data_IF_238583298099
#
_entry.id   IF_238583298099
#
_cell.length_a   1.000
_cell.length_b   1.000
_cell.length_c   1.000
_cell.angle_alpha   90.00
_cell.angle_beta   90.00
_cell.angle_gamma   90.00
#
_symmetry.space_group_name_H-M   'P 1'
#
loop_
_entity.id
_entity.type
_entity.pdbx_description
1 polymer ?
#
# COMPACT_ATOMS: atom_id res chain seq x y z
N UNK A 1 6.68 1.46 5.69
CA UNK A 1 5.08 0.68 5.85
C UNK A 1 4.23 1.27 6.38
N UNK A 2 3.44 1.13 6.07
CA UNK A 2 1.59 1.17 6.51
C UNK A 2 1.14 0.42 7.73
N UNK A 3 0.77 0.68 8.96
CA UNK A 3 0.73 0.05 9.40
C UNK A 3 -0.81 0.37 9.78
N UNK A 4 -1.21 1.47 10.12
CA UNK A 4 -2.99 1.23 9.96
C UNK A 4 -3.19 2.96 9.33
N UNK A 5 -4.49 3.28 8.58
CA UNK A 5 -5.34 4.47 7.96
C UNK A 5 -6.55 4.63 8.89
N UNK A 6 -6.87 5.74 8.93
CA UNK A 6 -8.23 6.32 9.34
C UNK A 6 -8.65 7.57 8.18
N UNK A 7 -9.78 7.37 7.48
CA UNK A 7 -9.95 8.26 7.13
C UNK A 7 -11.40 8.39 6.95
N UNK A 8 -11.98 9.81 7.03
CA UNK A 8 -13.05 10.35 6.57
C UNK A 8 -13.12 11.47 5.98
N UNK A 9 -14.84 11.51 5.29
CA UNK A 9 -15.11 12.28 4.23
C UNK A 9 -14.66 12.25 2.72
N UNK A 10 -13.77 11.13 2.25
CA UNK A 10 -12.95 10.32 1.05
C UNK A 10 -13.95 9.51 0.28
N UNK A 11 -15.05 9.88 -0.48
CA UNK A 11 -15.40 9.00 -1.32
C UNK A 11 -16.76 8.36 -0.54
N UNK A 12 -16.78 7.03 -0.49
CA UNK A 12 -17.55 5.78 0.28
C UNK A 12 -17.03 6.17 1.75
N UNK A 13 -15.64 6.50 2.34
CA UNK A 13 -15.19 6.32 3.22
C UNK A 13 -16.15 7.82 4.61
N UNK A 14 -16.56 6.98 5.16
CA UNK A 14 -17.02 7.62 6.67
C UNK A 14 -16.78 7.33 8.33
N UNK A 15 -15.67 8.12 8.90
CA UNK A 15 -15.21 7.12 9.79
C UNK A 15 -14.81 5.69 9.87
N UNK A 16 -13.86 5.58 8.73
CA UNK A 16 -13.46 4.21 8.23
C UNK A 16 -11.89 4.16 8.92
N UNK A 17 -11.77 3.37 9.56
CA UNK A 17 -10.11 2.70 10.12
C UNK A 17 -10.49 1.01 9.49
N UNK A 18 -8.42 0.93 9.05
CA UNK A 18 -8.21 -0.36 9.23
C UNK A 18 -6.97 -0.47 9.47
N UNK A 19 -6.50 -1.57 10.26
CA UNK A 19 -5.28 -2.30 10.26
C UNK A 19 -4.21 -2.66 9.23
N UNK A 20 -3.22 -2.55 8.59
CA UNK A 20 -2.70 -3.45 7.97
C UNK A 20 -1.43 -4.13 8.37
N UNK A 21 -1.19 -5.52 7.40
CA UNK A 21 -0.16 -6.53 8.06
C UNK A 21 0.81 -6.22 6.49
N UNK A 22 1.74 -6.94 6.86
CA UNK A 22 2.87 -7.29 5.45
C UNK A 22 2.43 -7.43 4.35
N UNK A 23 1.43 -8.23 4.40
CA UNK A 23 0.45 -9.39 3.45
C UNK A 23 -0.87 -8.65 3.82
N UNK A 24 -1.38 -7.93 3.44
CA UNK A 24 -2.75 -7.51 3.32
C UNK A 24 -3.94 -7.57 2.03
N UNK A 25 -5.07 -8.66 2.16
CA UNK A 25 -5.66 -8.88 1.19
C UNK A 25 -6.66 -8.56 1.38
N UNK A 26 -7.79 -7.55 0.68
CA UNK A 26 -8.79 -6.91 0.47
C UNK A 26 -9.84 -7.82 -0.46
N UNK A 27 -10.89 -8.31 0.00
CA UNK A 27 -11.62 -9.12 -0.52
C UNK A 27 -13.35 -8.49 -0.49
N UNK A 28 -14.02 -8.96 -1.57
CA UNK A 28 -15.12 -7.82 -1.64
C UNK A 28 -16.37 -7.87 -3.26
N UNK A 29 -16.90 -8.35 -3.27
CA UNK A 29 -17.71 -7.78 -4.44
C UNK A 29 -17.56 -6.62 -5.15
N UNK A 30 -17.83 -6.71 -6.09
CA UNK A 30 -17.71 -5.37 -7.59
C UNK A 30 -18.19 -4.32 -6.58
N UNK A 31 -18.25 -3.22 -6.76
CA UNK A 31 -18.95 -1.59 -5.98
C UNK A 31 -18.65 -1.84 -4.30
N UNK A 32 -18.14 -3.15 -3.97
CA UNK A 32 -17.77 -2.60 -2.55
C UNK A 32 -16.65 -1.27 -1.80
N UNK A 33 -16.30 -0.54 -2.35
CA UNK A 33 -15.64 0.43 -2.19
C UNK A 33 -13.66 -0.12 -1.80
N UNK A 34 -13.83 -1.13 -2.22
CA UNK A 34 -12.18 -1.77 -2.07
C UNK A 34 -11.05 -0.98 -3.28
N UNK A 35 -11.59 -0.27 -4.23
CA UNK A 35 -10.98 0.57 -5.22
C UNK A 35 -10.68 1.90 -4.45
N UNK A 36 -11.56 2.44 -3.74
CA UNK A 36 -11.78 3.45 -3.21
C UNK A 36 -10.91 3.78 -2.35
N UNK A 37 -9.97 2.68 -1.39
CA UNK A 37 -9.15 2.97 -0.80
C UNK A 37 -7.70 2.45 -1.32
N UNK A 38 -7.37 1.89 -2.31
CA UNK A 38 -6.50 2.13 -3.43
C UNK A 38 -6.07 3.83 -4.04
N UNK A 39 -7.32 3.95 -3.71
CA UNK A 39 -7.42 5.82 -4.66
C UNK A 39 -7.19 6.69 -3.21
N UNK A 40 -7.62 5.93 -2.07
CA UNK A 40 -6.64 6.82 -0.86
C UNK A 40 -5.71 7.05 -0.50
N UNK A 41 -4.86 5.64 -0.84
CA UNK A 41 -3.52 5.21 -0.68
C UNK A 41 -2.80 6.26 -1.94
N UNK A 42 -3.39 5.86 -3.01
CA UNK A 42 -2.53 6.58 -4.17
C UNK A 42 -2.63 8.12 -4.24
N UNK A 43 -3.68 8.83 -3.37
CA UNK A 43 -3.66 10.04 -2.66
C UNK A 43 -2.89 10.75 -2.24
N UNK A 44 -2.85 10.18 -1.32
CA UNK A 44 -1.55 10.05 0.02
C UNK A 44 -0.27 10.11 -0.26
N UNK A 45 -0.14 9.19 -1.18
CA UNK A 45 1.90 8.69 -1.89
C UNK A 45 1.58 10.45 -3.11
N UNK A 46 0.80 11.01 -3.73
CA UNK A 46 0.93 12.06 -5.01
C UNK A 46 1.35 13.58 -3.99
N UNK A 47 0.06 13.46 -2.42
CA UNK A 47 0.43 14.96 -1.32
C UNK A 47 1.69 14.82 -1.02
N UNK A 48 2.52 13.68 -0.79
CA UNK A 48 3.79 14.05 -0.60
C UNK A 48 4.71 14.26 -1.78
N UNK A 49 4.32 14.48 -2.85
CA UNK A 49 4.98 15.09 -3.67
C UNK A 49 5.01 16.50 -4.03
N UNK A 50 6.26 17.10 -4.11
CA UNK A 50 6.19 18.71 -4.44
C UNK A 50 5.43 19.25 -5.85
N UNK A 51 3.79 18.86 -5.15
CA UNK A 51 3.24 19.48 -6.65
C UNK A 51 1.28 20.23 -5.77
N UNK A 52 0.64 20.69 -6.53
CA UNK A 52 -0.04 21.64 -5.57
C UNK A 52 -1.65 20.38 -5.70
N UNK A 53 -2.15 20.87 -4.37
CA UNK A 53 -3.84 19.96 -4.35
C UNK A 53 -4.46 19.85 -5.49
N UNK A 54 -4.34 21.04 -6.63
CA UNK A 54 -5.18 20.88 -7.33
C UNK A 54 -4.78 20.02 -8.47
N UNK A 55 -3.87 19.49 -9.20
CA UNK A 55 -3.17 18.95 -9.76
C UNK A 55 -3.20 17.64 -9.13
N UNK A 56 -2.56 17.18 -8.16
CA UNK A 56 -2.87 16.02 -7.17
C UNK A 56 -4.24 15.71 -7.46
N UNK A 57 -5.36 16.32 -7.14
CA UNK A 57 -6.79 15.88 -7.25
C UNK A 57 -7.13 15.85 -9.10
N UNK A 58 -6.75 16.48 -9.82
CA UNK A 58 -7.04 16.14 -11.13
C UNK A 58 -6.71 14.80 -11.26
N UNK A 59 -5.64 14.13 -11.13
CA UNK A 59 -5.34 12.79 -11.69
C UNK A 59 -6.24 11.31 -10.79
N UNK A 60 -7.15 12.04 -9.80
CA UNK A 60 -7.71 11.21 -9.28
C UNK A 60 -8.96 10.67 -10.40
N UNK A 61 -9.47 9.03 -10.04
CA UNK A 61 -11.04 8.85 -10.51
C UNK A 61 -12.53 10.03 -10.27
N UNK A 62 -12.27 10.82 -11.23
CA UNK A 62 -14.04 11.39 -10.72
C UNK A 62 -13.91 12.88 -10.80
N UNK A 63 -14.49 13.84 -10.80
CA UNK A 63 -14.35 15.09 -10.45
C UNK A 63 -13.37 15.74 -8.82
N UNK A 64 -13.29 16.84 -8.68
CA UNK A 64 -13.29 16.90 -7.28
C UNK A 64 -13.65 16.93 -6.33
N UNK A 65 -15.19 17.38 -6.61
CA UNK A 65 -16.02 17.37 -5.68
C UNK A 65 -16.97 16.17 -5.41
N UNK A 66 -16.82 14.65 -5.82
CA UNK A 66 -17.21 13.52 -6.24
C UNK A 66 -15.95 12.91 -5.06
N UNK A 67 -14.66 13.38 -5.01
CA UNK A 67 -13.75 13.11 -3.86
C UNK A 67 -13.89 12.99 -2.68
N UNK A 68 -14.79 14.30 -2.68
CA UNK A 68 -15.45 14.37 -1.07
C UNK A 68 -16.96 13.43 -0.82
N UNK A 69 -16.99 12.99 0.52
CA UNK A 69 -17.91 12.53 0.97
C UNK A 69 -19.34 12.98 0.38
N UNK A 70 -20.55 12.46 -0.14
CA UNK A 70 -21.75 13.10 -0.56
C UNK A 70 -22.86 12.76 0.51
N UNK A 71 -23.23 14.18 0.53
CA UNK A 71 -24.51 13.46 1.81
C UNK A 71 -25.59 13.79 1.08
N UNK A 72 -26.25 14.21 -0.13
CA UNK A 72 -26.95 14.60 -0.90
C UNK A 72 -26.80 14.60 -2.74
N UNK A 73 -28.42 15.11 -3.11
CA UNK A 73 -27.19 15.66 -4.92
C UNK A 73 -26.60 16.68 -4.79
N UNK A 74 -26.96 17.69 -3.38
CA UNK A 74 -26.86 18.97 -3.22
C UNK A 74 -25.38 19.32 -2.41
N UNK A 75 -25.46 18.21 -1.41
CA UNK A 75 -24.65 18.55 0.02
C UNK A 75 -23.32 17.09 -0.19
N UNK A 76 -21.85 17.92 0.30
CA UNK A 76 -21.02 17.01 0.39
C UNK A 76 -20.43 17.56 1.51
N UNK A 77 -19.35 16.47 1.60
CA UNK A 77 -18.36 16.96 3.06
C UNK A 77 -17.13 18.33 3.13
N UNK A 78 -17.16 18.79 3.83
CA UNK A 78 -16.53 19.98 3.42
C UNK A 78 -14.73 19.95 3.84
N UNK A 79 -14.95 18.57 4.33
CA UNK A 79 -13.53 18.27 4.55
C UNK A 79 -13.11 17.57 4.54
N UNK A 80 -12.10 16.57 4.27
CA UNK A 80 -11.23 15.14 4.10
C UNK A 80 -10.49 15.14 4.94
N UNK A 81 -10.35 13.57 5.80
CA UNK A 81 -9.35 13.34 6.74
C UNK A 81 -8.63 12.49 6.84
N UNK A 82 -7.52 12.13 6.35
CA UNK A 82 -6.05 10.98 6.31
C UNK A 82 -5.67 11.09 7.73
N UNK A 83 -5.26 9.77 8.06
CA UNK A 83 -4.57 9.52 9.49
C UNK A 83 -3.96 8.13 9.24
N UNK A 84 -2.85 8.11 8.87
CA UNK A 84 -1.63 7.18 8.67
C UNK A 84 -0.89 6.94 10.08
N UNK A 85 -0.81 5.36 10.29
CA UNK A 85 0.49 5.34 11.18
C UNK A 85 1.80 4.59 10.36
N UNK A 86 2.58 5.07 10.24
CA UNK A 86 3.84 4.32 9.50
C UNK A 86 5.03 3.66 10.77
N UNK A 87 5.55 2.26 9.77
CA UNK A 87 7.08 2.02 9.99
C UNK A 87 7.81 2.48 8.97
N UNK A 88 8.68 3.21 9.27
CA UNK A 88 9.78 3.68 8.66
C UNK A 88 11.50 3.32 8.84
N UNK A 89 12.35 3.35 8.12
CA UNK A 89 13.54 2.96 8.01
C UNK A 89 14.39 3.87 9.36
N UNK A 90 15.21 2.66 10.00
CA UNK A 90 16.01 3.44 11.20
C UNK A 90 16.81 4.81 10.55
N UNK A 91 17.40 4.24 9.78
CA UNK A 91 18.19 4.87 8.54
C UNK A 91 17.85 5.98 7.38
N UNK A 92 18.29 6.81 7.50
CA UNK A 92 17.82 7.30 6.31
C UNK A 92 18.77 8.40 5.47
N UNK A 93 18.67 8.42 4.18
CA UNK A 93 19.49 9.52 3.41
C UNK A 93 18.68 10.55 2.77
N UNK A 94 18.98 12.03 2.07
CA UNK A 94 18.75 12.87 1.59
C UNK A 94 19.46 12.89 0.20
N UNK A 95 18.31 13.08 -0.76
CA UNK A 95 19.35 13.48 -2.04
C UNK A 95 20.94 14.00 -2.70
N UNK A 96 21.49 14.35 -1.46
CA UNK A 96 22.90 14.59 -1.62
C UNK A 96 23.96 13.69 -0.39
N UNK A 97 23.25 12.22 -0.25
CA UNK A 97 24.36 11.95 0.30
C UNK A 97 24.03 11.56 2.19
N UNK A 98 23.89 12.95 2.49
CA UNK A 98 23.47 12.56 3.91
C UNK A 98 22.60 11.76 4.73
N UNK A 99 23.29 10.81 5.72
CA UNK A 99 22.48 10.28 6.26
C UNK A 99 22.25 10.72 7.89
N UNK A 100 21.43 10.26 8.38
CA UNK A 100 20.36 10.33 9.91
C UNK A 100 20.37 9.25 10.19
N UNK A 101 20.09 8.96 11.69
CA UNK A 101 19.43 7.58 12.19
C UNK A 101 18.42 8.26 13.07
N UNK A 102 17.30 7.36 13.03
CA UNK A 102 16.15 8.20 13.24
C UNK A 102 16.45 7.84 15.06
N UNK A 103 15.51 8.92 15.78
CA UNK A 103 14.94 8.21 17.56
C UNK A 103 13.74 7.81 17.19
N UNK A 104 12.69 7.86 16.30
CA UNK A 104 11.92 7.20 16.20
C UNK A 104 11.29 6.69 14.72
N UNK A 105 10.98 5.65 14.43
CA UNK A 105 10.66 4.83 13.03
C UNK A 105 9.24 4.29 13.78
N UNK A 106 8.28 4.55 14.33
CA UNK A 106 6.79 4.74 14.08
C UNK A 106 6.58 6.22 14.29
N UNK A 107 5.57 6.15 13.44
CA UNK A 107 5.10 7.69 13.43
C UNK A 107 3.66 7.84 12.88
N UNK A 108 3.34 8.45 13.24
CA UNK A 108 1.61 8.69 12.65
C UNK A 108 1.38 10.46 11.95
N UNK A 109 0.80 10.35 10.75
CA UNK A 109 0.37 11.61 9.90
C UNK A 109 -0.64 11.80 10.06
N UNK A 110 -1.11 12.91 10.07
CA UNK A 110 -2.62 13.35 9.91
C UNK A 110 -2.45 14.61 9.11
N UNK A 111 -3.52 14.44 7.85
CA UNK A 111 -4.14 15.38 7.18
C UNK A 111 -5.07 16.08 6.66
N UNK A 112 -5.71 17.10 6.66
CA UNK A 112 -6.93 17.35 6.45
C UNK A 112 -7.13 18.70 5.63
N UNK A 113 -7.84 18.20 4.21
CA UNK A 113 -7.69 19.03 2.99
C UNK A 113 -9.53 19.44 3.26
N UNK A 114 -9.31 20.70 3.48
CA UNK A 114 -10.72 21.50 2.98
C UNK A 114 -11.06 21.90 1.75
N UNK A 115 -12.77 22.06 1.33
CA UNK A 115 -12.65 22.76 0.31
C UNK A 115 -13.76 23.93 0.69
N UNK A 116 -13.36 25.05 0.06
CA UNK A 116 -14.64 26.57 0.07
C UNK A 116 -14.53 26.89 -1.53
N UNK A 117 -15.80 27.63 -1.70
CA UNK A 117 -15.93 28.81 -2.59
C UNK A 117 -15.65 29.96 -2.78
N UNK A 118 -14.82 30.09 -3.93
CA UNK A 118 -13.98 31.62 -3.80
C UNK A 118 -15.19 32.41 -4.10
N UNK A 119 -15.34 33.85 -4.46
CA UNK A 119 -15.72 35.02 -4.45
C UNK A 119 -16.62 34.83 -5.89
N UNK A 120 -16.50 34.20 -6.62
CA UNK A 120 -16.71 33.80 -8.12
C UNK A 120 -17.81 32.39 -8.16
N UNK A 121 -17.38 31.76 -7.21
CA UNK A 121 -17.78 30.11 -7.07
C UNK A 121 -17.30 28.93 -6.98
N UNK A 122 -15.63 29.58 -7.65
CA UNK A 122 -14.79 28.21 -7.93
C UNK A 122 -14.69 27.59 -6.69
N UNK A 123 -14.70 26.11 -6.66
CA UNK A 123 -14.01 25.61 -5.50
C UNK A 123 -12.54 25.83 -5.42
N UNK A 124 -12.06 26.04 -4.13
CA UNK A 124 -10.57 25.95 -3.55
C UNK A 124 -10.33 25.09 -2.47
N UNK A 125 -9.38 24.15 -2.62
CA UNK A 125 -8.79 23.25 -1.88
C UNK A 125 -8.22 24.03 -1.09
N UNK A 126 -7.39 23.48 0.20
CA UNK A 126 -6.73 24.03 1.18
C UNK A 126 -6.26 23.07 2.16
N UNK A 127 -5.14 23.17 2.53
CA UNK A 127 -4.68 22.50 3.52
C UNK A 127 -5.40 23.13 5.31
N UNK A 128 -6.31 22.40 5.64
CA UNK A 128 -6.61 22.55 6.99
C UNK A 128 -5.76 22.62 8.69
N UNK A 129 -5.64 21.49 8.13
CA UNK A 129 -4.84 20.40 9.38
C UNK A 129 -3.64 19.60 8.62
N UNK A 130 -2.35 19.80 9.49
CA UNK A 130 -1.48 18.95 9.32
C UNK A 130 -0.61 18.79 10.48
N UNK A 131 -0.44 17.17 10.76
CA UNK A 131 0.09 17.17 11.78
C UNK A 131 1.45 15.84 11.77
N UNK A 132 2.49 15.70 12.59
CA UNK A 132 3.09 14.36 12.54
C UNK A 132 3.93 14.11 13.70
N UNK A 133 3.83 13.19 14.09
CA UNK A 133 4.09 12.63 15.59
C UNK A 133 4.64 11.61 15.46
N UNK A 134 5.54 11.68 17.08
CA UNK A 134 6.08 9.42 16.83
C UNK A 134 4.88 8.86 18.02
N UNK A 135 4.63 7.54 17.95
CA UNK A 135 4.08 6.84 18.51
C UNK A 135 5.03 6.11 19.41
N UNK A 136 4.56 6.22 20.42
CA UNK A 136 5.64 5.75 21.93
C UNK A 136 5.25 4.08 21.55
N UNK A 137 6.42 3.23 22.33
CA UNK A 137 6.93 2.15 21.87
C UNK A 137 5.49 1.25 23.16
N UNK A 138 5.52 2.11 24.24
CA UNK A 138 4.73 1.43 25.02
C UNK A 138 3.43 1.41 24.94
N UNK A 139 2.99 2.23 24.06
CA UNK A 139 1.62 1.93 23.08
C UNK A 139 1.39 1.29 21.79
N UNK A 140 2.80 1.00 21.15
CA UNK A 140 2.38 -0.07 20.29
C UNK A 140 2.72 -1.26 20.09
N UNK A 141 1.33 -1.95 19.81
CA UNK A 141 1.45 -3.14 20.06
C UNK A 141 2.09 -3.91 18.43
N UNK A 142 1.85 -2.74 17.23
CA UNK A 142 1.40 -3.76 16.06
C UNK A 142 2.21 -4.74 15.85
N UNK A 143 3.86 -4.27 15.84
CA UNK A 143 4.89 -4.86 15.40
C UNK A 143 4.67 -6.06 16.69
N UNK A 144 4.69 -6.04 17.77
CA UNK A 144 4.68 -7.32 18.53
C UNK A 144 3.10 -8.50 18.05
N UNK A 145 2.25 -7.54 17.57
CA UNK A 145 1.39 -8.66 17.17
C UNK A 145 1.64 -9.09 15.55
N UNK A 146 2.40 -8.32 14.91
CA UNK A 146 2.63 -8.76 13.43
C UNK A 146 3.73 -9.96 13.74
N UNK A 147 4.40 -10.07 14.68
CA UNK A 147 5.82 -10.50 14.57
C UNK A 147 5.32 -11.79 15.80
N UNK A 148 4.48 -11.99 16.21
CA UNK A 148 3.82 -12.77 17.46
C UNK A 148 5.06 -12.48 18.84
N UNK A 149 5.58 -11.68 18.62
CA UNK A 149 6.20 -11.49 20.28
C UNK A 149 7.48 -12.17 19.69
N UNK A 150 8.10 -12.88 18.75
CA UNK A 150 9.35 -13.46 18.17
C UNK A 150 10.61 -12.30 18.08
N UNK A 151 10.23 -11.32 18.07
CA UNK A 151 11.80 -9.78 17.91
C UNK A 151 12.79 -10.40 19.13
N UNK A 152 14.06 -10.50 18.70
CA UNK A 152 14.93 -10.72 19.87
C UNK A 152 14.94 -8.90 20.16
N UNK A 153 16.08 -8.65 21.40
CA UNK A 153 15.96 -7.30 21.88
C UNK A 153 16.77 -6.40 21.04
N UNK A 154 17.63 -6.84 20.05
CA UNK A 154 18.10 -6.01 18.97
C UNK A 154 17.39 -5.85 17.94
N UNK A 155 16.05 -6.71 17.27
CA UNK A 155 15.59 -6.38 16.16
C UNK A 155 14.27 -5.39 16.64
N UNK A 156 14.01 -5.63 18.32
CA UNK A 156 13.04 -4.50 18.49
C UNK A 156 13.69 -2.69 18.88
N UNK A 157 14.86 -2.92 19.25
CA UNK A 157 15.80 -1.85 18.94
C UNK A 157 16.01 -1.21 18.19
N UNK A 158 15.79 -2.12 16.78
CA UNK A 158 16.13 -1.51 15.06
C UNK A 158 14.60 -0.89 14.78
N UNK A 159 13.37 -1.76 15.30
CA UNK A 159 12.00 -1.33 14.53
C UNK A 159 11.67 -0.62 15.41
N UNK A 160 11.23 -0.59 16.56
CA UNK A 160 11.22 0.84 17.94
C UNK A 160 12.19 0.98 18.70
N UNK A 161 12.96 1.79 18.72
CA UNK A 161 14.37 2.24 19.57
C UNK A 161 13.71 2.88 20.35
N UNK A 162 14.05 2.50 21.76
CA UNK A 162 13.81 3.07 23.18
C UNK A 162 14.48 4.28 22.89
N UNK A 163 13.17 5.60 23.58
CA UNK A 163 13.25 6.76 23.73
C UNK A 163 13.42 7.58 24.68
N UNK A 164 13.64 8.41 25.25
CA UNK A 164 14.01 8.61 26.83
C UNK A 164 13.66 10.19 26.63
N UNK A 165 12.54 10.48 27.08
CA UNK A 165 12.10 12.17 27.19
C UNK A 165 10.46 12.41 26.93
N UNK A 166 10.41 13.50 26.59
CA UNK A 166 8.70 13.83 25.90
C UNK A 166 9.13 13.37 24.47
N UNK A 167 7.94 13.16 23.74
CA UNK A 167 7.92 12.57 21.93
C UNK A 167 7.58 14.54 21.82
N UNK A 168 8.41 15.02 20.67
CA UNK A 168 8.60 16.10 19.84
C UNK A 168 7.47 15.96 18.87
N UNK A 169 6.59 16.68 18.76
CA UNK A 169 5.92 17.11 17.22
C UNK A 169 7.40 17.17 16.17
N UNK A 170 7.15 17.12 14.97
CA UNK A 170 7.12 17.40 14.10
C UNK A 170 6.77 18.23 12.97
N UNK A 171 5.58 17.71 12.77
CA UNK A 171 4.78 19.09 12.15
C UNK A 171 3.35 19.54 13.38
N UNK A 172 3.06 20.35 13.66
CA UNK A 172 1.58 20.47 14.20
C UNK A 172 1.03 21.82 13.99
N UNK A 173 -0.31 21.67 14.10
CA UNK A 173 -1.34 22.68 13.77
C UNK A 173 -1.98 22.91 14.92
N UNK A 174 -2.16 24.42 14.99
CA UNK A 174 -2.61 24.95 15.99
C UNK A 174 -4.14 25.71 15.36
N UNK A 175 -4.96 25.20 15.78
CA UNK A 175 -6.28 25.14 15.09
C UNK A 175 -6.88 27.11 15.47
N UNK A 176 -6.76 27.10 16.44
CA UNK A 176 -7.25 28.20 16.65
C UNK A 176 -6.66 29.57 16.55
N UNK A 177 -5.20 29.59 15.90
CA UNK A 177 -4.24 30.44 15.68
C UNK A 177 -4.10 30.28 13.89
N UNK A 178 -4.60 29.42 13.34
CA UNK A 178 -4.21 28.78 12.15
C UNK A 178 -3.52 28.66 11.85
N UNK A 179 -2.22 27.87 12.45
CA UNK A 179 -0.89 27.87 12.31
C UNK A 179 -0.70 26.28 12.43
N UNK A 180 0.32 26.48 11.09
CA UNK A 180 0.82 24.64 10.82
C UNK A 180 2.60 25.13 11.20
N UNK A 181 2.89 24.58 11.85
CA UNK A 181 4.06 24.47 12.49
C UNK A 181 5.24 23.25 11.81
N UNK A 182 6.38 23.96 11.10
CA UNK A 182 7.62 22.88 10.47
C UNK A 182 8.80 22.50 11.82
N UNK A 183 8.70 21.42 12.40
CA UNK A 183 9.92 21.59 13.36
C UNK A 183 11.26 21.03 13.15
N UNK A 184 12.18 21.43 13.23
CA UNK A 184 13.56 20.81 12.89
C UNK A 184 13.88 19.71 13.56
N UNK A 185 14.24 18.61 13.40
CA UNK A 185 14.92 18.04 14.75
C UNK A 185 15.72 17.63 15.21
N UNK A 186 15.82 17.57 16.97
CA UNK A 186 17.10 18.05 17.69
C UNK A 186 16.67 19.18 18.87
N UNK A 187 16.48 19.02 19.69
CA UNK A 187 16.94 19.95 20.69
C UNK A 187 17.68 21.49 20.12
N UNK A 188 16.48 22.45 20.52
CA UNK A 188 16.65 23.87 20.61
C UNK A 188 16.49 24.19 18.52
N UNK A 189 15.85 23.11 18.32
CA UNK A 189 15.45 23.31 16.02
C UNK A 189 15.07 24.55 15.49
N UNK A 190 14.99 25.04 14.35
CA UNK A 190 14.50 26.33 14.31
C UNK A 190 12.88 25.39 13.76
N UNK A 191 11.84 26.52 14.20
CA UNK A 191 10.70 26.47 13.34
C UNK A 191 10.81 27.47 12.20
N UNK A 192 9.44 26.73 11.45
CA UNK A 192 8.83 27.52 10.07
C UNK A 192 7.35 27.71 10.51
N UNK A 193 6.54 28.63 10.22
CA UNK A 193 5.15 28.99 10.54
C UNK A 193 4.80 28.93 9.05
N UNK A 194 3.36 28.53 8.79
CA UNK A 194 2.88 28.46 7.39
C UNK A 194 1.33 28.87 7.90
N UNK A 195 0.92 30.11 7.20
CA UNK A 195 -0.65 30.55 7.58
C UNK A 195 -1.68 29.66 7.32
N UNK A 196 -2.67 29.18 7.71
CA UNK A 196 -3.68 28.93 6.84
C UNK A 196 -4.64 29.40 6.27
N UNK A 197 -4.95 30.84 6.75
CA UNK A 197 -5.62 32.17 6.34
C UNK A 197 -4.82 32.15 4.43
N UNK A 198 -4.39 31.92 4.35
CA UNK A 198 -3.57 32.08 3.04
C UNK A 198 -3.80 31.08 2.01
N UNK A 199 -4.93 30.18 2.33
CA UNK A 199 -5.03 28.88 1.41
C UNK A 199 -4.16 27.95 1.21
N UNK A 200 -3.36 27.76 2.23
CA UNK A 200 -2.10 26.03 1.90
C UNK A 200 -2.51 25.23 0.83
N UNK A 201 -2.09 25.75 -0.65
CA UNK A 201 -1.72 24.85 -1.69
C UNK A 201 -1.54 23.34 -1.52
N UNK A 202 -0.45 22.77 -0.87
CA UNK A 202 0.74 22.03 -0.57
C UNK A 202 0.48 21.38 0.70
N UNK A 203 1.06 20.46 1.15
CA UNK A 203 1.52 19.85 2.42
C UNK A 203 2.63 20.50 2.44
N UNK A 204 3.07 20.51 3.67
CA UNK A 204 3.85 21.02 4.53
C UNK A 204 5.14 19.81 4.33
N UNK A 205 4.68 18.78 4.33
CA UNK A 205 5.11 17.31 4.16
C UNK A 205 6.26 17.71 2.57
N UNK A 206 5.26 17.92 1.85
CA UNK A 206 5.92 17.69 0.12
C UNK A 206 6.81 18.75 0.13
N UNK A 207 7.13 19.73 0.85
CA UNK A 207 7.97 21.05 0.48
C UNK A 207 9.14 19.89 1.24
N UNK A 208 9.47 19.31 2.30
CA UNK A 208 10.55 18.60 2.94
C UNK A 208 11.45 17.86 2.08
N UNK A 209 12.83 18.22 1.69
CA UNK A 209 13.86 17.71 1.62
C UNK A 209 15.05 17.97 2.44
N UNK A 210 15.44 18.60 3.25
CA UNK A 210 17.07 18.49 3.86
C UNK A 210 16.71 17.20 4.97
N UNK A 211 18.05 16.43 5.42
CA UNK A 211 17.96 16.11 6.37
C UNK A 211 17.76 16.51 8.02
N UNK A 212 17.80 17.91 7.96
CA UNK A 212 17.60 18.32 9.18
C UNK A 212 16.26 18.03 9.83
N UNK A 213 15.29 17.50 8.94
CA UNK A 213 13.81 17.37 9.62
C UNK A 213 13.63 15.50 8.81
N UNK A 214 14.37 14.92 9.56
CA UNK A 214 15.14 13.91 9.27
C UNK A 214 13.81 12.59 9.29
N UNK A 215 12.62 12.71 10.16
CA UNK A 215 11.58 12.37 10.54
C UNK A 215 10.45 12.61 9.50
N UNK A 216 10.14 13.70 9.01
CA UNK A 216 9.22 13.93 8.21
C UNK A 216 9.97 13.81 6.76
N UNK A 217 11.09 14.01 6.64
CA UNK A 217 11.75 13.51 5.81
C UNK A 217 11.72 11.49 5.41
N UNK A 218 11.80 11.10 6.27
CA UNK A 218 11.44 9.53 6.32
C UNK A 218 9.82 9.04 5.98
N UNK A 219 8.94 10.07 6.50
CA UNK A 219 7.68 9.87 5.98
C UNK A 219 7.30 10.18 4.47
N UNK A 220 7.83 10.86 3.97
CA UNK A 220 7.47 12.01 2.70
C UNK A 220 8.22 10.51 1.80
N UNK A 221 9.71 10.43 2.25
CA UNK A 221 10.15 9.03 1.00
C UNK A 221 9.43 8.12 0.87
N UNK A 222 8.83 7.60 2.59
CA UNK A 222 7.86 6.18 2.62
C UNK A 222 6.67 6.51 1.89
N UNK A 223 5.73 7.20 1.84
CA UNK A 223 4.81 7.61 0.98
C UNK A 223 5.20 7.87 -0.90
N UNK A 224 6.28 8.44 -1.12
CA UNK A 224 6.65 8.33 -2.68
C UNK A 224 6.87 7.07 -2.58
N UNK A 225 7.86 6.20 -1.72
CA UNK A 225 7.43 4.59 -2.25
C UNK A 225 6.34 3.67 -2.88
N UNK A 226 5.41 3.92 -2.11
CA UNK A 226 4.08 3.39 -2.80
C UNK A 226 3.91 3.23 -4.21
N UNK A 227 3.57 1.85 -4.48
CA UNK A 227 3.50 1.75 -5.78
C UNK A 227 2.19 0.74 -6.14
N UNK A 228 1.52 1.27 -6.99
CA UNK A 228 0.31 0.48 -7.70
C UNK A 228 0.25 0.02 -8.79
N UNK A 229 0.14 -1.31 -8.64
CA UNK A 229 0.53 -2.05 -9.88
C UNK A 229 -1.03 -3.06 -10.79
N UNK A 230 -1.17 -2.80 -11.80
CA UNK A 230 -1.59 -2.81 -12.84
C UNK A 230 -1.30 -3.64 -13.49
N UNK A 231 -0.52 -5.16 -13.61
CA UNK A 231 -0.21 -5.12 -14.99
C UNK A 231 -0.34 -5.62 -16.35
N UNK A 232 0.04 -5.14 -17.65
CA UNK A 232 -0.82 -4.67 -18.21
C UNK A 232 -0.44 -6.19 -19.20
N UNK A 233 -0.74 -7.70 -19.83
CA UNK A 233 -0.13 -8.26 -20.89
C UNK A 233 0.01 -7.97 -21.90
N UNK A 234 -0.32 -6.63 -22.79
CA UNK A 234 -0.15 -6.02 -23.46
C UNK A 234 1.88 -5.35 -23.33
N UNK A 235 1.70 -4.52 -22.26
CA UNK A 235 2.96 -3.45 -21.71
C UNK A 235 3.91 -4.65 -21.31
N UNK A 236 3.42 -6.08 -20.93
CA UNK A 236 4.80 -6.91 -20.59
C UNK A 236 5.61 -7.55 -21.99
N UNK A 237 4.72 -7.56 -23.05
CA UNK A 237 5.01 -8.31 -23.92
C UNK A 237 6.30 -7.33 -24.67
N UNK A 238 6.44 -5.91 -24.50
CA UNK A 238 6.66 -5.09 -25.49
C UNK A 238 8.54 -4.83 -25.01
N UNK A 239 8.60 -4.68 -25.63
CA UNK A 239 10.63 -4.50 -25.69
C UNK A 239 10.55 -2.98 -24.97
N UNK A 240 11.42 -2.79 -24.27
CA UNK A 240 11.81 -1.23 -23.46
C UNK A 240 12.75 -0.63 -23.89
N UNK A 241 12.42 0.70 -24.94
CA UNK A 241 13.27 1.65 -25.76
C UNK A 241 14.27 2.22 -24.91
N UNK A 242 15.53 2.65 -25.32
CA UNK A 242 16.07 3.38 -24.64
C UNK A 242 15.91 4.86 -24.39
N UNK A 243 15.09 5.20 -25.27
CA UNK A 243 15.07 6.40 -25.26
C UNK A 243 13.95 7.00 -24.43
N UNK A 244 13.11 6.36 -23.97
CA UNK A 244 11.89 5.68 -23.26
C UNK A 244 12.80 5.72 -21.64
N UNK A 245 13.60 6.39 -21.55
CA UNK A 245 13.91 6.09 -19.59
C UNK A 245 13.33 6.25 -18.74
N UNK A 246 12.30 5.66 -18.34
CA UNK A 246 11.42 6.08 -17.61
C UNK A 246 11.24 5.96 -15.91
N UNK A 247 12.58 6.14 -15.40
CA UNK A 247 13.66 5.37 -13.89
C UNK A 247 13.44 3.88 -14.27
N UNK A 248 14.05 3.71 -13.12
CA UNK A 248 14.93 2.13 -13.15
C UNK A 248 13.52 1.22 -12.13
N UNK A 249 12.63 2.20 -11.63
CA UNK A 249 11.25 1.56 -11.18
C UNK A 249 10.76 0.72 -11.95
N UNK A 250 10.11 -0.14 -11.83
CA UNK A 250 9.09 -1.15 -12.56
C UNK A 250 7.61 -0.27 -12.59
N UNK A 251 7.28 -0.27 -13.91
CA UNK A 251 6.03 1.14 -14.01
C UNK A 251 4.70 0.17 -13.59
N UNK A 252 3.48 1.12 -13.11
CA UNK A 252 2.23 0.58 -12.89
C UNK A 252 1.81 -0.25 -13.83
N UNK A 253 2.20 -0.70 -14.81
CA UNK A 253 1.68 -1.89 -15.85
C UNK A 253 3.01 -2.42 -16.43
N UNK A 254 3.70 -2.33 -15.66
CA UNK A 254 5.09 -3.14 -16.05
C UNK A 254 5.61 -3.14 -17.49
N UNK A 255 5.46 -1.35 -18.19
CA UNK A 255 5.98 -0.89 -19.76
C UNK A 255 7.37 -0.97 -19.85
N UNK A 256 8.21 -1.04 -18.39
CA UNK A 256 9.57 -0.86 -18.60
C UNK A 256 10.37 -2.44 -17.83
N UNK A 257 9.26 -3.54 -18.11
CA UNK A 257 9.92 -4.58 -17.28
C UNK A 257 11.46 -5.14 -17.62
N UNK A 258 11.62 -5.13 -19.50
CA UNK A 258 12.81 -5.38 -20.13
C UNK A 258 14.22 -4.34 -19.75
N UNK A 259 14.00 -3.67 -19.40
CA UNK A 259 15.10 -2.48 -18.78
C UNK A 259 15.32 -2.51 -17.30
N UNK A 260 14.14 -2.82 -16.31
CA UNK A 260 14.25 -3.40 -15.24
C UNK A 260 15.11 -3.90 -14.67
N UNK A 261 15.16 -5.93 -15.69
CA UNK A 261 15.33 -6.81 -15.75
C UNK A 261 16.96 -6.67 -16.19
N UNK A 262 17.51 -5.94 -17.07
CA UNK A 262 18.65 -5.46 -17.74
C UNK A 262 19.61 -5.01 -16.45
N UNK A 263 18.92 -3.79 -16.09
CA UNK A 263 19.44 -2.93 -14.97
C UNK A 263 19.63 -4.24 -13.66
N UNK A 264 18.62 -4.59 -13.25
CA UNK A 264 19.04 -6.23 -12.41
C UNK A 264 20.37 -6.75 -12.96
N UNK A 265 20.07 -7.75 -13.72
CA UNK A 265 21.28 -8.47 -14.10
C UNK A 265 22.67 -7.66 -14.42
N UNK A 266 22.58 -6.22 -14.60
CA UNK A 266 23.92 -5.74 -14.53
C UNK A 266 24.32 -5.09 -13.19
N UNK A 267 23.37 -5.09 -12.19
CA UNK A 267 23.97 -5.04 -10.89
C UNK A 267 24.33 -6.45 -10.27
N UNK A 268 23.48 -7.33 -10.49
CA UNK A 268 23.94 -8.59 -9.64
C UNK A 268 23.19 -9.79 -10.65
N UNK A 269 24.01 -10.03 -11.25
CA UNK A 269 24.31 -11.48 -12.16
C UNK A 269 23.84 -12.58 -11.37
N UNK A 270 23.58 -13.00 -10.37
CA UNK A 270 22.53 -13.81 -9.61
C UNK A 270 21.25 -13.73 -9.34
N UNK A 271 21.12 -12.23 -9.29
CA UNK A 271 19.54 -12.33 -9.64
C UNK A 271 18.68 -12.68 -10.52
N UNK A 272 19.44 -12.67 -11.67
CA UNK A 272 18.63 -13.08 -12.82
C UNK A 272 19.16 -14.70 -13.02
N UNK A 273 19.86 -15.34 -12.42
CA UNK A 273 19.53 -16.80 -12.04
C UNK A 273 18.32 -17.31 -10.97
N UNK A 274 18.40 -16.63 -10.28
CA UNK A 274 17.47 -16.72 -9.25
C UNK A 274 15.91 -16.32 -9.71
N UNK A 275 15.36 -15.40 -10.75
CA UNK A 275 14.75 -15.28 -11.42
C UNK A 275 14.06 -16.39 -12.25
N UNK A 276 15.31 -17.14 -13.12
CA UNK A 276 15.36 -17.76 -13.80
C UNK A 276 14.58 -19.38 -13.34
N UNK A 277 15.23 -19.97 -11.94
CA UNK A 277 15.03 -20.79 -10.99
C UNK A 277 13.48 -20.54 -10.70
N UNK A 278 13.15 -19.55 -10.26
CA UNK A 278 11.66 -19.26 -9.90
C UNK A 278 10.32 -19.68 -10.77
N UNK A 279 11.29 -18.41 -12.19
CA UNK A 279 9.89 -18.69 -13.15
C UNK A 279 9.82 -20.63 -13.55
N UNK A 280 10.92 -21.35 -13.59
CA UNK A 280 11.39 -22.73 -13.74
C UNK A 280 10.33 -23.67 -12.68
N UNK A 281 10.61 -22.82 -11.68
CA UNK A 281 9.43 -23.68 -10.62
C UNK A 281 8.37 -23.72 -10.93
N UNK A 282 7.80 -22.48 -10.95
CA UNK A 282 6.35 -21.65 -11.22
C UNK A 282 5.57 -22.36 -12.83
N UNK A 283 6.49 -22.70 -13.57
CA UNK A 283 6.00 -22.41 -15.32
C UNK A 283 6.72 -23.65 -15.96
N UNK A 284 6.20 -25.09 -15.76
CA UNK A 284 6.66 -25.91 -16.58
C UNK A 284 7.43 -25.61 -17.82
N UNK A 285 8.26 -25.99 -18.45
CA UNK A 285 8.51 -26.14 -19.71
C UNK A 285 10.21 -24.78 -20.21
N UNK A 286 10.23 -24.10 -19.22
CA UNK A 286 10.76 -23.06 -19.16
C UNK A 286 12.33 -22.83 -18.02
N UNK A 287 13.59 -22.59 -18.72
CA UNK A 287 14.36 -23.50 -17.52
C UNK A 287 15.40 -21.62 -17.43
N UNK A 288 15.02 -21.14 -18.30
CA UNK A 288 16.13 -20.10 -18.20
C UNK A 288 15.74 -18.01 -18.80
N UNK A 289 15.62 -17.37 -18.41
CA UNK A 289 15.18 -16.13 -18.24
C UNK A 289 16.25 -15.31 -19.22
N UNK A 290 16.24 -14.61 -20.41
CA UNK A 290 17.09 -13.96 -20.96
C UNK A 290 16.82 -12.48 -21.15
N UNK A 291 17.82 -11.55 -20.76
CA UNK A 291 17.29 -10.18 -20.95
C UNK A 291 18.70 -9.43 -22.10
N UNK A 292 18.47 -9.74 -23.51
CA UNK A 292 18.92 -8.77 -24.45
C UNK A 292 18.95 -7.29 -24.78
N UNK A 293 20.54 -6.46 -24.52
CA UNK A 293 20.43 -5.49 -25.53
C UNK A 293 20.45 -5.50 -26.88
N UNK A 294 19.24 -5.37 -27.45
CA UNK A 294 19.44 -4.96 -29.15
C UNK A 294 19.63 -3.44 -29.22
N UNK A 295 21.16 -3.16 -29.80
CA UNK A 295 21.83 -1.99 -30.06
C UNK A 295 21.25 -1.68 -31.54
N UNK A 296 20.52 -2.81 -32.30
CA UNK A 296 20.71 -2.52 -33.34
C UNK A 296 19.07 -1.33 -33.35
N UNK A 297 18.19 -1.62 -33.00
CA UNK A 297 16.92 -1.30 -32.74
C UNK A 297 16.67 -0.33 -31.28
N UNK A 298 17.79 -0.51 -30.39
CA UNK A 298 17.73 0.60 -29.12
C UNK A 298 16.79 0.66 -28.35
N UNK A 299 16.61 -1.09 -27.96
CA UNK A 299 15.94 -1.98 -26.99
C UNK A 299 16.29 -3.06 -26.23
N UNK A 300 15.89 -3.29 -24.92
CA UNK A 300 15.90 -4.41 -24.17
C UNK A 300 15.48 -5.14 -24.72
N UNK A 301 14.95 -6.53 -25.02
CA UNK A 301 14.14 -7.53 -25.18
C UNK A 301 14.31 -8.65 -24.00
N UNK A 302 13.05 -9.40 -23.47
CA UNK A 302 12.97 -10.36 -22.58
C UNK A 302 12.85 -11.67 -23.56
N UNK A 303 13.36 -12.38 -23.03
CA UNK A 303 13.47 -13.61 -23.83
C UNK A 303 13.46 -14.96 -22.99
N UNK A 304 13.14 -16.12 -23.12
CA UNK A 304 12.36 -17.09 -22.40
C UNK A 304 13.02 -18.38 -22.95
N UNK A 305 13.49 -19.10 -22.24
CA UNK A 305 14.15 -20.10 -23.31
C UNK A 305 13.73 -21.61 -22.77
N UNK A 306 13.13 -22.48 -23.47
CA UNK A 306 12.28 -23.69 -23.08
C UNK A 306 14.09 -24.56 -22.81
N UNK A 307 12.99 -26.09 -21.95
CA UNK A 307 13.69 -27.27 -21.74
C UNK A 307 14.31 -27.63 -22.98
N UNK A 308 13.43 -27.37 -24.11
CA UNK A 308 13.91 -27.68 -25.73
C UNK A 308 15.21 -27.13 -26.01
N UNK A 309 15.74 -25.82 -25.75
CA UNK A 309 16.24 -25.12 -25.80
C UNK A 309 15.92 -24.33 -26.52
N UNK A 310 14.67 -24.09 -27.05
CA UNK A 310 13.98 -23.07 -28.38
C UNK A 310 14.15 -21.62 -27.09
N UNK A 311 14.31 -20.56 -27.88
CA UNK A 311 14.10 -19.29 -27.51
C UNK A 311 12.54 -18.62 -27.68
N UNK A 312 11.67 -17.89 -26.84
CA UNK A 312 10.76 -17.57 -27.47
C UNK A 312 10.28 -16.41 -26.21
N UNK A 313 10.41 -15.32 -27.25
CA UNK A 313 10.40 -13.62 -26.96
C UNK A 313 8.96 -13.73 -25.76
N UNK A 314 9.44 -12.56 -25.27
CA UNK A 314 8.16 -11.74 -24.34
C UNK A 314 6.53 -11.79 -25.14
N UNK A 315 7.09 -11.66 -26.39
CA UNK A 315 5.56 -11.41 -26.99
C UNK A 315 4.87 -12.76 -27.66
N UNK A 316 5.37 -13.62 -27.41
CA UNK A 316 4.55 -15.18 -27.66
C UNK A 316 4.27 -15.29 -26.40
N UNK A 317 4.65 -15.10 -25.21
CA UNK A 317 4.49 -15.52 -23.94
C UNK A 317 2.76 -15.52 -23.66
N UNK A 318 2.64 -16.58 -22.88
CA UNK A 318 1.04 -16.36 -22.28
C UNK A 318 1.09 -15.33 -21.31
N UNK A 319 -0.18 -14.49 -21.15
CA UNK A 319 -0.55 -13.57 -20.42
C UNK A 319 -0.04 -14.27 -18.83
N UNK A 320 -0.41 -15.57 -18.38
CA UNK A 320 -0.45 -15.60 -17.06
C UNK A 320 1.68 -16.24 -16.85
N UNK A 321 2.02 -16.59 -17.91
CA UNK A 321 3.69 -16.64 -17.55
C UNK A 321 4.30 -15.30 -17.43
N UNK A 322 3.87 -13.93 -18.20
CA UNK A 322 4.11 -12.68 -18.31
C UNK A 322 4.38 -12.10 -16.83
N UNK A 323 2.78 -12.46 -16.32
CA UNK A 323 2.56 -11.64 -15.14
C UNK A 323 3.31 -12.48 -13.65
N UNK A 324 3.45 -13.92 -14.23
CA UNK A 324 4.34 -14.49 -13.06
C UNK A 324 5.71 -14.32 -13.56
N UNK A 325 6.40 -14.14 -14.35
CA UNK A 325 7.68 -13.73 -14.60
C UNK A 325 7.94 -12.29 -13.87
N UNK A 326 6.98 -11.03 -14.16
CA UNK A 326 7.10 -9.87 -14.01
C UNK A 326 7.12 -10.00 -12.34
N UNK A 327 6.54 -10.85 -11.88
CA UNK A 327 6.45 -10.91 -9.83
C UNK A 327 7.50 -11.65 -10.00
N UNK A 328 8.18 -12.45 -10.31
CA UNK A 328 9.72 -13.10 -10.02
C UNK A 328 11.33 -11.97 -10.06
N UNK A 329 10.54 -10.76 -11.05
CA UNK A 329 11.72 -9.92 -11.41
C UNK A 329 11.48 -8.88 -10.16
N UNK A 330 9.81 -8.75 -9.70
CA UNK A 330 9.93 -7.66 -8.68
C UNK A 330 10.25 -8.20 -7.31
N UNK A 331 10.37 -9.41 -6.95
CA UNK A 331 10.98 -10.32 -6.31
C UNK A 331 12.49 -9.98 -5.67
N UNK A 332 13.16 -10.24 -6.96
CA UNK A 332 15.11 -9.63 -6.75
C UNK A 332 15.07 -8.12 -7.30
N UNK A 333 14.31 -7.73 -7.38
CA UNK A 333 14.39 -6.04 -7.90
C UNK A 333 14.71 -5.26 -6.48
N UNK A 334 15.69 -4.90 -5.83
CA UNK A 334 16.41 -4.63 -4.91
C UNK A 334 15.68 -2.95 -4.72
N UNK A 335 15.28 -2.36 -5.64
CA UNK A 335 15.45 -1.03 -5.65
C UNK A 335 13.24 -0.70 -5.14
N UNK A 336 12.74 -2.13 -5.11
CA UNK A 336 11.37 -2.10 -4.90
C UNK A 336 11.66 -2.29 -3.18
N UNK A 337 11.41 -1.00 -2.43
CA UNK A 337 10.73 -0.85 -1.24
C UNK A 337 9.53 -0.02 -0.62
N UNK A 338 8.99 0.16 0.36
CA UNK A 338 7.95 0.22 0.75
C UNK A 338 6.05 -0.60 0.48
N UNK A 339 5.12 0.46 0.03
CA UNK A 339 3.83 -0.27 -0.06
C UNK A 339 3.98 -0.84 -1.53
N UNK A 340 3.34 -1.97 -2.02
CA UNK A 340 3.26 -2.35 -3.30
C UNK A 340 1.55 -2.66 -3.25
N UNK A 341 0.38 -1.84 -3.67
CA UNK A 341 -0.83 -2.22 -3.90
C UNK A 341 -1.17 -2.74 -5.66
N UNK A 342 -1.69 -4.04 -5.60
CA UNK A 342 -1.65 -4.87 -6.39
C UNK A 342 -3.67 -4.67 -6.96
N UNK A 343 -3.82 -4.63 -7.79
CA UNK A 343 -5.29 -4.81 -8.26
C UNK A 343 -5.10 -6.07 -9.45
N UNK A 344 -6.33 -7.59 -8.36
CA UNK A 344 -6.60 -8.18 -9.17
C UNK A 344 -5.41 -8.93 -9.26
N UNK A 345 -4.10 -9.12 -8.87
CA UNK A 345 -2.96 -9.78 -9.65
C UNK A 345 -3.26 -11.71 -9.80
N UNK A 346 -4.68 -11.88 -9.58
CA UNK A 346 -4.98 -13.29 -10.12
C UNK A 346 -5.76 -13.75 -11.44
N UNK A 347 -5.60 -12.45 -12.41
CA UNK A 347 -6.08 -12.14 -13.35
C UNK A 347 -6.11 -12.77 -14.61
N UNK A 348 -6.28 -13.23 -15.69
CA UNK A 348 -6.00 -13.81 -16.66
C UNK A 348 -4.84 -15.22 -16.00
N UNK A 349 -4.86 -15.94 -14.76
CA UNK A 349 -4.12 -17.41 -14.82
C UNK A 349 -5.13 -18.45 -14.35
N UNK A 350 -5.12 -19.31 -14.85
CA UNK A 350 -5.29 -20.43 -14.58
C UNK A 350 -5.61 -20.52 -12.76
N UNK A 351 -7.05 -20.87 -12.24
CA UNK A 351 -7.04 -20.71 -10.81
C UNK A 351 -6.27 -22.24 -10.03
N UNK A 352 -5.83 -23.06 -10.87
CA UNK A 352 -5.07 -23.98 -10.11
C UNK A 352 -3.63 -23.57 -9.85
N UNK A 353 -3.02 -22.35 -10.78
CA UNK A 353 -1.54 -21.46 -9.83
C UNK A 353 -2.09 -20.25 -9.32
N UNK A 354 -3.06 -20.05 -8.75
CA UNK A 354 -3.74 -18.94 -7.86
C UNK A 354 -2.59 -18.98 -6.56
N UNK A 355 -2.62 -20.61 -6.38
CA UNK A 355 -1.10 -20.08 -5.08
C UNK A 355 0.24 -19.99 -5.07
N UNK A 356 0.70 -20.04 -6.48
CA UNK A 356 2.31 -20.05 -6.93
C UNK A 356 1.94 -18.32 -7.13
N UNK A 357 0.87 -17.24 -7.61
CA UNK A 357 1.19 -16.13 -7.11
C UNK A 357 1.22 -15.56 -5.69
N UNK A 358 0.53 -15.94 -4.57
CA UNK A 358 0.20 -15.71 -3.53
C UNK A 358 1.74 -16.29 -2.68
N UNK A 359 2.22 -17.63 -3.36
CA UNK A 359 3.35 -17.38 -2.87
C UNK A 359 4.67 -16.27 -3.08
N UNK A 360 4.79 -15.82 -4.70
CA UNK A 360 5.54 -15.16 -4.78
C UNK A 360 5.11 -13.40 -4.15
N UNK A 361 3.58 -12.99 -3.91
CA UNK A 361 3.16 -12.11 -3.46
C UNK A 361 3.80 -11.95 -1.62
N UNK A 362 3.57 -12.87 -1.09
CA UNK A 362 4.70 -12.98 0.23
C UNK A 362 5.70 -13.35 0.18
N UNK A 363 6.58 -13.72 -0.93
CA UNK A 363 7.99 -13.74 -0.68
C UNK A 363 8.55 -11.81 -0.86
N UNK A 364 7.75 -11.21 -1.63
CA UNK A 364 7.62 -9.79 -1.49
C UNK A 364 7.79 -9.06 -0.02
N UNK A 365 6.84 -9.95 0.64
CA UNK A 365 6.75 -8.75 2.02
C UNK A 365 8.21 -8.83 2.77
N UNK A 366 8.15 -8.03 3.38
CA UNK A 366 9.44 -7.75 4.98
C UNK A 366 8.82 -9.16 5.78
N UNK A 367 10.02 -9.47 6.26
CA UNK A 367 10.30 -10.51 7.20
C UNK A 367 10.48 -9.97 8.54
N UNK A 368 9.96 -8.87 9.37
CA UNK A 368 10.22 -8.33 10.64
C UNK A 368 10.94 -8.99 11.49
N UNK A 369 11.42 -10.32 11.61
CA UNK A 369 12.16 -11.36 12.24
C UNK A 369 13.31 -11.07 11.51
N UNK A 370 13.63 -10.80 10.25
CA UNK A 370 15.15 -10.59 9.88
C UNK A 370 15.99 -9.33 10.06
N UNK A 371 16.69 -9.80 10.34
CA UNK A 371 17.75 -7.66 10.58
C UNK A 371 18.30 -7.66 9.43
N UNK A 372 17.92 -6.75 8.81
CA UNK A 372 17.93 -6.14 7.78
C UNK A 372 17.32 -6.74 6.55
N UNK A 373 15.78 -6.78 6.69
CA UNK A 373 14.89 -7.11 5.47
C UNK A 373 14.93 -5.75 5.27
N UNK A 374 14.33 -4.91 4.04
CA UNK A 374 13.98 -4.36 3.28
C UNK A 374 11.95 -4.12 3.83
N UNK A 375 12.18 -2.87 4.38
CA UNK A 375 10.60 -2.43 4.30
C UNK A 375 9.70 -2.63 2.89
N UNK A 376 9.51 -3.82 2.61
CA UNK A 376 8.33 -4.27 1.78
C UNK A 376 6.91 -4.62 2.13
N UNK A 377 6.27 -4.18 1.81
CA UNK A 377 4.50 -4.66 2.18
C UNK A 377 3.64 -4.30 1.15
N UNK A 378 2.69 -5.79 0.89
CA UNK A 378 1.74 -5.71 -0.23
C UNK A 378 0.67 -5.89 0.74
N UNK A 379 -0.50 -4.84 -0.33
CA UNK A 379 -1.46 -5.06 -0.53
C UNK A 379 -2.31 -5.34 -1.87
N UNK A 380 -3.39 -6.30 -1.48
CA UNK A 380 -4.22 -7.09 -2.78
C UNK A 380 -5.30 -6.84 -2.71
N UNK A 381 -5.81 -6.20 -3.98
CA UNK A 381 -7.42 -5.66 -4.05
C UNK A 381 -7.48 -6.97 -4.82
N UNK A 382 -8.98 -7.56 -4.27
CA UNK A 382 -9.27 -9.38 -4.91
C UNK A 382 -10.90 -9.37 -5.30
N UNK A 383 -11.83 -9.96 -5.90
CA UNK A 383 -12.53 -10.54 -5.88
C UNK A 383 -13.07 -12.20 -6.17
N UNK A 384 -11.58 -12.52 -6.23
CA UNK A 384 -11.60 -14.03 -6.20
C UNK A 384 -12.00 -15.01 -5.14
N UNK A 385 -12.57 -15.53 -5.04
CA UNK A 385 -12.68 -16.28 -3.90
C UNK A 385 -11.64 -17.22 -3.40
N UNK A 386 -10.69 -17.58 -4.19
CA UNK A 386 -9.61 -18.67 -4.85
C UNK A 386 -8.83 -18.19 -3.85
N UNK A 387 -8.21 -16.85 -4.21
CA UNK A 387 -7.30 -16.31 -3.55
C UNK A 387 -8.07 -16.14 -2.00
N UNK A 388 -8.89 -15.53 -1.48
CA UNK A 388 -9.28 -15.74 0.09
C UNK A 388 -9.22 -16.99 0.52
N UNK A 389 -9.52 -17.59 -0.19
CA UNK A 389 -9.39 -19.10 0.41
C UNK A 389 -7.95 -19.41 0.64
N UNK A 390 -6.90 -19.24 -0.19
CA UNK A 390 -5.45 -19.51 0.25
C UNK A 390 -5.07 -18.76 1.37
N UNK A 391 -5.53 -17.46 1.27
CA UNK A 391 -4.93 -16.72 1.97
C UNK A 391 -5.33 -16.84 3.44
N UNK A 392 -6.98 -17.51 4.06
CA UNK A 392 -6.80 -18.04 5.63
C UNK A 392 -6.46 -19.14 5.67
N UNK A 393 -5.89 -20.02 4.56
CA UNK A 393 -4.79 -21.21 5.60
C UNK A 393 -4.23 -20.66 5.94
N UNK A 394 -3.00 -19.51 5.16
CA UNK A 394 -1.77 -18.87 5.62
C UNK A 394 -1.93 -17.74 6.77
N UNK A 395 -3.33 -17.67 7.43
CA UNK A 395 -4.08 -16.30 8.32
C UNK A 395 -3.04 -17.13 9.72
N UNK A 396 -2.83 -18.30 10.19
CA UNK A 396 -1.75 -18.55 11.34
C UNK A 396 -0.88 -18.09 11.26
N UNK A 397 -0.08 -17.56 10.15
CA UNK A 397 0.75 -16.55 10.37
C UNK A 397 0.34 -14.89 10.59
N UNK A 398 0.76 -14.41 11.19
CA UNK A 398 0.74 -13.34 11.61
C UNK A 398 0.85 -11.70 10.81
N UNK A 399 1.83 -12.29 9.86
CA UNK A 399 2.21 -11.05 8.53
C UNK A 399 1.19 -10.92 8.18
N UNK A 400 0.21 -12.21 7.90
CA UNK A 400 -0.94 -11.88 7.20
C UNK A 400 -2.24 -11.77 7.20
N UNK A 401 -2.88 -10.38 6.55
CA UNK A 401 -4.48 -9.91 7.19
C UNK A 401 -5.08 -10.12 6.44
N UNK A 402 -6.68 -11.09 6.60
CA UNK A 402 -7.52 -11.32 5.41
C UNK A 402 -8.90 -10.13 5.42
N UNK A 403 -9.19 -9.42 5.05
CA UNK A 403 -10.08 -8.01 5.12
C UNK A 403 -11.54 -8.06 4.20
N UNK A 404 -12.54 -8.66 4.58
CA UNK A 404 -13.86 -8.58 3.31
C UNK A 404 -14.18 -7.19 3.83
N UNK A 405 -14.66 -6.67 2.31
CA UNK A 405 -15.17 -5.35 2.31
C UNK A 405 -16.78 -5.73 1.30
N UNK A 406 -17.59 -4.32 2.58
CA UNK A 406 -18.88 -4.62 2.14
C UNK A 406 -19.23 -3.22 2.05
N UNK A 407 -20.65 -2.65 1.54
CA UNK A 407 -21.27 -1.56 1.43
C UNK A 407 -22.38 -1.29 2.87
N UNK A 408 -22.75 -0.76 3.58
CA UNK A 408 -23.51 -0.08 4.71
C UNK A 408 -24.23 0.92 5.26
N UNK A 409 -25.35 1.44 5.04
CA UNK A 409 -25.99 2.03 5.40
C UNK A 409 -25.68 3.00 7.36
N UNK A 410 -25.25 4.19 6.67
CA UNK A 410 -24.60 4.73 8.22
C UNK A 410 -25.55 6.17 8.34
N UNK A 411 -26.43 6.07 9.01
CA UNK A 411 -26.77 7.47 9.49
C UNK A 411 -25.82 8.41 9.87
N UNK A 412 -26.38 9.59 9.27
CA UNK A 412 -25.22 10.62 9.55
C UNK A 412 -26.01 12.02 10.09
N UNK A 413 -25.63 13.13 10.95
CA UNK A 413 -26.16 13.87 11.29
C UNK A 413 -25.24 14.81 10.97
N UNK A 414 -26.31 16.00 10.12
CA UNK A 414 -25.37 17.35 10.04
C UNK A 414 -26.01 18.53 9.69
N UNK A 415 -25.76 19.34 10.43
CA UNK A 415 -26.72 20.90 10.23
C UNK A 415 -28.42 20.60 9.99
N UNK A 416 -28.46 20.03 11.74
CA UNK A 416 -29.89 19.15 11.88
C UNK A 416 -31.02 18.55 11.22
N UNK A 417 -29.80 17.80 10.00
CA UNK A 417 -30.61 17.21 9.22
C UNK A 417 -29.67 15.80 9.46
N UNK A 418 -30.32 14.65 9.10
CA UNK A 418 -30.14 13.13 9.08
C UNK A 418 -30.09 12.52 7.49
N UNK A 419 -28.64 12.12 6.89
CA UNK A 419 -28.73 11.36 5.84
C UNK A 419 -28.59 10.11 6.05
N UNK A 420 -29.10 9.26 5.24
CA UNK A 420 -28.66 7.78 4.86
C UNK A 420 -27.70 7.26 4.08
N UNK A 421 -26.43 7.28 4.04
CA UNK A 421 -25.04 7.01 3.58
C UNK A 421 -25.04 5.71 2.81
N UNK A 422 -24.36 5.35 2.04
CA UNK A 422 -23.63 4.29 2.17
C UNK A 422 -22.40 4.26 1.69
N UNK A 423 -21.76 3.55 2.97
CA UNK A 423 -20.11 3.47 2.94
C UNK A 423 -19.46 2.66 3.34
N UNK A 424 -18.63 2.28 2.82
CA UNK A 424 -17.74 1.18 2.76
C UNK A 424 -17.03 0.81 4.17
N UNK A 425 -17.32 -0.47 4.51
CA UNK A 425 -17.10 -1.41 5.69
C UNK A 425 -15.67 -2.28 5.23
N UNK A 426 -14.69 -2.51 6.01
CA UNK A 426 -13.90 -3.24 5.98
C UNK A 426 -13.78 -4.40 6.83
N UNK A 427 -14.05 -5.26 7.02
CA UNK A 427 -14.41 -6.23 7.90
C UNK A 427 -13.30 -7.17 8.33
N UNK A 428 -12.25 -7.04 9.10
CA UNK A 428 -10.35 -8.17 9.11
C UNK A 428 -11.56 -9.53 9.73
N UNK A 429 -11.24 -10.64 8.84
CA UNK A 429 -11.62 -11.83 8.91
C UNK A 429 -10.95 -12.69 10.43
N UNK A 430 -11.39 -12.94 11.37
CA UNK A 430 -11.15 -13.58 12.61
C UNK A 430 -10.69 -14.97 12.64
N UNK A 431 -9.80 -15.86 12.67
CA UNK A 431 -10.21 -17.49 12.89
C UNK A 431 -10.09 -18.02 14.12
N UNK A 432 -10.02 -16.95 15.28
CA UNK A 432 -10.51 -17.50 16.88
C UNK A 432 -12.07 -17.12 17.33
N UNK A 433 -12.36 -16.28 16.24
CA UNK A 433 -13.54 -15.29 16.99
C UNK A 433 -15.13 -16.65 17.11
N UNK A 434 -14.98 -17.32 18.14
CA UNK A 434 -16.42 -18.19 17.72
C UNK A 434 -17.39 -17.41 18.67
N UNK A 435 -18.45 -17.47 17.48
CA UNK A 435 -19.46 -16.42 16.67
C UNK A 435 -20.60 -15.79 17.97
N UNK A 436 -19.77 -15.29 19.27
CA UNK A 436 -20.50 -13.79 20.02
C UNK A 436 -20.38 -12.82 19.26
N UNK A 437 -21.86 -12.49 18.99
CA UNK A 437 -22.71 -11.55 19.00
C UNK A 437 -22.78 -10.23 19.32
N UNK A 438 -21.74 -10.11 20.59
CA UNK A 438 -22.13 -9.47 21.23
C UNK A 438 -21.29 -8.54 22.39
N UNK A 439 -19.87 -8.65 21.88
CA UNK A 439 -18.99 -8.12 22.18
C UNK A 439 -18.88 -6.04 21.77
N UNK A 440 -19.66 -5.59 22.34
CA UNK A 440 -20.19 -3.90 22.03
C UNK A 440 -19.36 -3.14 21.81
N UNK A 441 -17.79 -3.69 22.92
CA UNK A 441 -16.61 -2.50 23.10
C UNK A 441 -15.62 -1.84 22.37
N UNK A 442 -15.80 -2.53 21.52
CA UNK A 442 -14.94 -1.35 19.67
C UNK A 442 -15.91 -1.32 18.94
N UNK A 443 -16.53 -0.53 19.17
CA UNK A 443 -17.50 0.32 18.32
C UNK A 443 -17.69 0.18 16.84
N UNK A 444 -16.70 -0.63 16.00
CA UNK A 444 -16.28 0.24 14.76
C UNK A 444 -15.25 -0.82 13.63
N UNK A 445 -15.31 -2.25 14.47
CA UNK A 445 -14.71 -2.75 13.57
C UNK A 445 -15.40 -4.72 14.02
N UNK A 446 -16.67 -4.60 13.06
CA UNK A 446 -16.85 -6.02 13.08
C UNK A 446 -15.92 -7.05 12.69
N UNK A 447 -15.37 -8.05 13.57
CA UNK A 447 -14.83 -8.75 13.35
C UNK A 447 -15.63 -10.29 12.56
N UNK A 448 -15.20 -10.49 11.10
CA UNK A 448 -15.84 -11.43 10.53
C UNK A 448 -15.16 -12.79 10.96
N UNK A 449 -16.43 -13.91 11.33
CA UNK A 449 -15.76 -15.15 11.36
C UNK A 449 -15.92 -15.74 10.17
N UNK A 450 -15.31 -17.44 10.41
CA UNK A 450 -15.07 -17.75 9.25
C UNK A 450 -16.07 -18.13 8.47
N UNK A 451 -16.87 -18.42 9.40
CA UNK A 451 -18.41 -18.64 8.65
C UNK A 451 -19.08 -17.51 7.61
N UNK A 452 -18.63 -16.47 8.23
CA UNK A 452 -18.93 -15.30 7.32
C UNK A 452 -17.94 -15.58 5.87
N UNK A 453 -16.56 -15.23 6.52
CA UNK A 453 -15.83 -15.48 5.11
C UNK A 453 -16.18 -17.14 3.98
N UNK A 454 -16.80 -18.20 4.94
CA UNK A 454 -17.23 -19.28 3.90
C UNK A 454 -18.44 -19.15 3.12
N UNK A 455 -19.65 -18.43 3.81
CA UNK A 455 -20.61 -17.66 2.97
C UNK A 455 -20.05 -16.75 1.98
N UNK A 456 -18.91 -15.38 1.74
CA UNK A 456 -18.47 -15.04 1.00
C UNK A 456 -18.42 -15.77 -0.26
N UNK A 457 -17.68 -17.11 0.17
CA UNK A 457 -16.66 -18.16 -0.99
C UNK A 457 -18.07 -19.26 -1.16
N UNK A 458 -19.49 -19.16 -1.06
CA UNK A 458 -20.33 -19.89 -1.43
C UNK A 458 -20.54 -19.58 -3.20
N UNK A 459 -20.34 -18.58 -3.54
CA UNK A 459 -20.58 -18.61 -5.07
C UNK A 459 -19.77 -19.74 -6.10
N UNK A 460 -20.42 -20.18 -7.14
CA UNK A 460 -19.92 -21.37 -7.79
C UNK A 460 -19.12 -21.72 -8.39
N UNK A 461 -18.09 -20.69 -8.50
CA UNK A 461 -16.60 -21.09 -8.39
C UNK A 461 -16.03 -22.32 -7.11
N UNK A 462 -16.78 -22.34 -6.59
CA UNK A 462 -16.22 -22.71 -4.98
C UNK A 462 -15.85 -24.04 -4.15
N UNK A 463 -16.36 -25.26 -5.22
CA UNK A 463 -15.80 -26.89 -4.94
C UNK A 463 -14.65 -27.05 -4.37
N UNK A 464 -13.78 -26.42 -5.15
CA UNK A 464 -11.99 -26.46 -4.33
C UNK A 464 -11.68 -25.68 -3.02
N UNK A 465 -12.34 -24.41 -3.02
CA UNK A 465 -11.75 -23.31 -2.00
C UNK A 465 -12.50 -23.83 -0.90
N UNK A 466 -13.75 -24.59 -0.98
CA UNK A 466 -14.51 -25.16 0.36
C UNK A 466 -13.44 -26.51 0.23
N UNK A 467 -13.06 -27.12 -0.04
CA UNK A 467 -12.29 -28.51 0.33
C UNK A 467 -11.09 -28.13 0.77
N UNK A 468 -10.44 -26.86 0.22
CA UNK A 468 -9.13 -26.69 0.72
C UNK A 468 -9.58 -26.21 2.43
N UNK A 469 -10.52 -25.61 2.81
CA UNK A 469 -10.83 -24.87 3.84
C UNK A 469 -10.83 -26.13 5.23
N UNK A 470 -12.13 -26.83 4.26
CA UNK A 470 -12.69 -28.16 5.54
C UNK A 470 -11.19 -29.48 5.92
N UNK A 471 -10.35 -29.09 4.53
CA UNK A 471 -9.07 -29.88 4.72
C UNK A 471 -8.19 -29.06 6.37
N UNK A 472 -8.11 -27.91 6.51
CA UNK A 472 -7.84 -27.12 7.76
C UNK A 472 -8.28 -27.01 8.79
N UNK A 473 -9.39 -27.20 8.62
CA UNK A 473 -10.64 -27.71 9.83
C UNK A 473 -10.31 -28.97 10.28
N UNK A 474 -10.06 -29.92 9.69
CA UNK A 474 -9.60 -31.52 10.25
C UNK A 474 -8.19 -32.32 10.50
N UNK A 475 -7.23 -30.97 10.81
CA UNK A 475 -6.00 -31.21 10.96
C UNK A 475 -5.71 -30.41 12.10
N UNK A 476 -6.58 -30.26 13.00
CA UNK A 476 -6.93 -30.13 14.92
C UNK A 476 -7.03 -30.66 15.59
#
# INVERSE_FOLDING_TARGET
MITSIYIDGFKSFKEFHMEFKPLTVIAGVNGSGKSNLFDALYLLGRLSEDEELYKTFSEQRGTMSELFTRYSESECAQSMIFRVQLLVPRKISDNWGNEKTLSYTRLEYTIEISQKQDTIGRMILYVSFESLTPIKRDGDKWIEKSTRGKLTPSMREQWIPKVHGKPVKYISTIKDDGIITLHQDGKGGRKKEYFIKQNIRRTILSGINSIDFAHALAVKQELQSWRFMQLSPQDLRQPTSYEKWTGDIITKTGKNLASALYRIKESDSYALKAISRRLSQLVSGYKEVIVENDTVNKQYVINVKSCDNIIYSSRVLSEGTLRLLALCILCEDNQHTGLLCFEEPENGINPQRIHLIMDLLKDLTADLTVSESPLRQVVINTHSPAVVANMINWMSDNSIGVWIADMSNLFHHENSRVYSLMVTRMNQVDLTAQGDLFDEKEANVRRYTLSNALNYLKTRELETAQETIQKAKGTR
#
